data_IF_284839152015
#
_entry.id   IF_284839152015
#
_cell.length_a   1.000
_cell.length_b   1.000
_cell.length_c   1.000
_cell.angle_alpha   90.00
_cell.angle_beta   90.00
_cell.angle_gamma   90.00
#
_symmetry.space_group_name_H-M   'P 1'
#
loop_
_entity.id
_entity.type
_entity.pdbx_description
1 polymer ?
#
# COMPACT_ATOMS: atom_id res chain seq x y z
N UNK A 1 -13.44 -32.52 20.72
CA UNK A 1 -12.78 -31.96 19.48
C UNK A 1 -13.09 -30.48 19.41
N UNK A 2 -12.24 -29.31 20.26
CA UNK A 2 -12.84 -28.19 20.68
C UNK A 2 -12.66 -27.33 18.77
N UNK A 3 -13.46 -26.53 18.20
CA UNK A 3 -13.97 -25.75 17.11
C UNK A 3 -12.56 -24.55 17.09
N UNK A 4 -11.90 -24.65 17.96
CA UNK A 4 -10.99 -23.26 18.44
C UNK A 4 -9.68 -23.89 17.33
N UNK A 5 -8.85 -24.65 17.17
CA UNK A 5 -7.77 -25.28 17.19
C UNK A 5 -7.30 -24.81 15.49
N UNK A 6 -7.05 -23.43 14.74
CA UNK A 6 -6.42 -23.49 13.74
C UNK A 6 -5.40 -23.94 13.07
N UNK A 7 -5.53 -25.63 12.76
CA UNK A 7 -4.54 -26.31 12.17
C UNK A 7 -4.27 -25.55 10.70
N UNK A 8 -2.95 -25.82 10.60
CA UNK A 8 -2.75 -25.41 9.30
C UNK A 8 -2.77 -27.02 8.38
N UNK A 9 -3.14 -26.45 6.80
CA UNK A 9 -3.22 -27.48 5.81
C UNK A 9 -2.20 -28.21 5.88
N UNK A 10 -2.32 -29.74 5.87
CA UNK A 10 -1.49 -30.51 5.55
C UNK A 10 -2.18 -31.03 4.20
N UNK A 11 -1.25 -31.72 3.05
CA UNK A 11 0.73 -31.12 3.23
C UNK A 11 0.49 -29.62 3.21
N UNK A 12 1.65 -28.92 3.66
CA UNK A 12 2.09 -27.98 3.02
C UNK A 12 2.06 -27.53 1.62
N UNK A 13 0.52 -26.11 1.34
CA UNK A 13 0.75 -25.98 0.12
C UNK A 13 2.17 -25.76 -0.95
N UNK A 14 2.52 -25.87 -2.04
CA UNK A 14 3.86 -25.58 -2.76
C UNK A 14 3.55 -23.59 -2.47
N UNK A 15 2.71 -22.75 -2.38
CA UNK A 15 2.85 -21.86 -2.14
C UNK A 15 3.05 -21.23 -1.20
N UNK A 16 3.01 -21.85 -0.20
CA UNK A 16 3.05 -20.75 1.42
C UNK A 16 4.94 -22.05 1.66
N UNK A 17 5.52 -20.85 2.22
CA UNK A 17 7.28 -21.23 2.03
C UNK A 17 7.20 -21.54 3.69
N UNK A 18 6.89 -20.65 4.10
CA UNK A 18 7.03 -20.30 5.77
C UNK A 18 5.36 -20.31 6.48
N UNK A 19 5.48 -20.97 7.83
CA UNK A 19 4.33 -21.09 8.38
C UNK A 19 4.47 -20.81 10.53
N UNK A 20 4.59 -20.07 10.80
CA UNK A 20 4.03 -20.55 12.20
C UNK A 20 3.12 -19.43 13.16
N UNK A 21 2.48 -19.80 14.23
CA UNK A 21 1.71 -19.87 15.08
C UNK A 21 2.47 -18.82 16.09
N UNK A 22 2.05 -17.69 15.94
CA UNK A 22 3.37 -16.84 17.17
C UNK A 22 2.44 -15.60 16.88
N UNK A 23 2.91 -14.50 17.80
CA UNK A 23 2.55 -12.75 17.94
C UNK A 23 3.66 -12.60 17.52
N UNK A 24 3.52 -11.53 16.64
CA UNK A 24 5.09 -10.75 15.96
C UNK A 24 5.04 -9.64 15.75
N UNK A 25 5.83 -8.96 14.78
CA UNK A 25 5.54 -8.13 13.97
C UNK A 25 6.30 -7.87 12.60
N UNK A 26 5.99 -7.54 11.69
CA UNK A 26 6.65 -7.29 10.58
C UNK A 26 7.41 -6.38 10.04
N UNK A 27 8.69 -6.27 9.76
CA UNK A 27 9.47 -5.13 9.41
C UNK A 27 10.21 -5.26 7.77
N UNK A 28 10.21 -3.89 7.21
CA UNK A 28 10.30 -3.72 5.70
C UNK A 28 11.93 -2.54 5.46
N UNK A 29 12.42 -2.80 5.17
CA UNK A 29 13.86 -2.02 5.21
C UNK A 29 13.70 -1.75 3.14
N UNK A 30 13.59 -0.84 3.35
CA UNK A 30 14.08 -0.49 1.63
C UNK A 30 15.19 0.20 1.35
N UNK A 31 16.15 -0.52 1.10
CA UNK A 31 17.42 -0.42 0.77
C UNK A 31 18.23 0.47 -0.39
N UNK A 32 17.00 -0.13 -1.68
CA UNK A 32 17.48 0.78 -2.62
C UNK A 32 16.29 0.43 -3.56
N UNK A 33 16.40 1.66 -4.85
CA UNK A 33 15.11 1.20 -5.64
C UNK A 33 15.22 -0.46 -6.55
N UNK A 34 15.65 -1.25 -6.04
CA UNK A 34 15.93 -2.69 -6.58
C UNK A 34 15.52 -3.53 -5.60
N UNK A 35 16.00 -3.38 -4.56
CA UNK A 35 16.09 -4.62 -3.25
C UNK A 35 15.55 -3.83 -1.86
N UNK A 36 14.23 -4.60 -1.52
CA UNK A 36 14.30 -4.43 0.06
C UNK A 36 14.24 -5.99 1.08
N UNK A 37 14.41 -5.59 1.81
CA UNK A 37 14.41 -6.55 3.14
C UNK A 37 13.10 -7.13 3.42
N UNK A 38 12.31 -8.25 3.60
CA UNK A 38 11.60 -8.14 4.35
C UNK A 38 12.13 -9.38 5.94
N UNK A 39 11.74 -9.07 7.01
CA UNK A 39 12.23 -9.40 8.22
C UNK A 39 10.41 -9.47 9.35
N UNK A 40 10.59 -10.78 9.51
CA UNK A 40 9.32 -11.28 10.56
C UNK A 40 9.79 -11.71 11.90
N UNK A 41 9.31 -10.57 12.98
CA UNK A 41 10.09 -10.43 14.41
C UNK A 41 9.19 -11.27 15.13
N UNK A 42 9.60 -12.17 15.76
CA UNK A 42 8.48 -12.81 17.20
C UNK A 42 8.75 -11.77 18.45
N UNK A 43 7.07 -11.95 18.86
CA UNK A 43 7.43 -11.22 20.59
C UNK A 43 7.67 -12.48 21.35
N UNK A 44 8.87 -13.00 21.73
CA UNK A 44 8.66 -13.34 22.88
C UNK A 44 9.57 -13.15 23.80
N UNK A 45 8.57 -13.12 25.12
CA UNK A 45 9.56 -12.50 26.49
C UNK A 45 10.33 -11.14 26.41
N UNK A 46 9.36 -10.27 25.92
CA UNK A 46 9.60 -8.98 25.86
C UNK A 46 10.84 -8.61 24.92
N UNK A 47 11.49 -9.06 23.92
CA UNK A 47 12.67 -9.42 22.87
C UNK A 47 12.04 -9.51 21.76
N UNK A 48 12.76 -8.66 20.48
CA UNK A 48 11.84 -8.78 19.15
C UNK A 48 13.21 -9.90 18.77
N UNK A 49 12.57 -11.16 18.21
CA UNK A 49 13.41 -11.90 17.71
C UNK A 49 13.21 -11.98 16.35
N UNK A 50 14.03 -12.23 15.54
CA UNK A 50 13.94 -11.98 13.96
C UNK A 50 13.75 -14.01 13.89
N UNK A 51 12.48 -13.38 13.22
CA UNK A 51 12.31 -15.51 13.04
C UNK A 51 12.57 -15.90 11.67
N UNK A 52 12.24 -15.10 10.94
CA UNK A 52 12.73 -14.96 9.48
C UNK A 52 12.81 -13.75 8.42
N UNK A 53 13.61 -13.97 6.95
CA UNK A 53 14.57 -12.74 6.63
C UNK A 53 14.33 -13.50 5.42
N UNK A 54 13.74 -12.37 4.02
CA UNK A 54 13.66 -12.30 2.26
C UNK A 54 14.13 -11.00 2.03
N UNK A 55 14.90 -11.34 0.95
CA UNK A 55 15.24 -10.15 0.13
C UNK A 55 14.18 -10.28 -1.32
N UNK A 56 13.30 -9.18 -1.32
CA UNK A 56 12.77 -8.41 -2.34
C UNK A 56 13.54 -8.04 -3.62
N UNK A 57 13.18 -8.78 -4.47
CA UNK A 57 13.62 -7.67 -5.82
C UNK A 57 11.99 -6.74 -6.40
N UNK A 58 12.76 -6.01 -6.62
CA UNK A 58 11.46 -5.13 -7.51
C UNK A 58 11.38 -5.54 -8.79
N UNK A 59 10.22 -6.24 -8.97
CA UNK A 59 10.01 -6.27 -10.34
C UNK A 59 10.27 -5.28 -11.70
N UNK A 60 9.90 -3.80 -11.33
CA UNK A 60 9.91 -2.90 -12.12
C UNK A 60 11.36 -3.05 -12.77
N UNK A 61 12.19 -3.53 -11.81
CA UNK A 61 13.79 -3.35 -12.24
C UNK A 61 14.42 -4.28 -13.00
N UNK A 62 13.54 -5.53 -13.41
CA UNK A 62 13.41 -6.92 -13.72
C UNK A 62 13.26 -6.34 -14.99
N UNK A 63 13.80 -6.65 -16.77
CA UNK A 63 14.14 -5.83 -17.71
C UNK A 63 13.18 -7.28 -18.34
N UNK A 64 12.58 -8.27 -18.02
CA UNK A 64 11.66 -9.99 -18.53
C UNK A 64 10.62 -9.13 -17.91
N UNK A 65 10.16 -8.39 -16.85
CA UNK A 65 8.88 -8.06 -16.20
C UNK A 65 8.72 -6.62 -17.11
N UNK A 66 9.19 -5.86 -17.91
CA UNK A 66 9.20 -4.73 -18.37
C UNK A 66 8.47 -4.97 -19.57
N UNK A 67 7.97 -5.71 -20.01
CA UNK A 67 6.61 -6.05 -21.17
C UNK A 67 5.62 -6.57 -20.80
N UNK A 68 5.04 -5.24 -20.39
CA UNK A 68 3.37 -4.85 -20.79
C UNK A 68 2.95 -3.39 -20.00
N UNK A 69 3.80 -2.55 -20.37
CA UNK A 69 3.73 -0.94 -20.09
C UNK A 69 3.84 -0.36 -21.19
N UNK A 70 3.17 -0.53 -22.64
CA UNK A 70 3.52 0.68 -23.25
C UNK A 70 3.23 1.87 -22.61
N UNK A 71 3.95 2.60 -22.32
CA UNK A 71 4.26 4.39 -22.19
C UNK A 71 2.57 4.98 -21.76
N UNK A 72 1.73 4.94 -21.34
CA UNK A 72 0.81 5.47 -21.18
C UNK A 72 1.27 6.77 -20.36
N UNK A 73 1.98 7.46 -20.64
CA UNK A 73 2.16 8.44 -20.57
C UNK A 73 1.79 9.44 -19.41
N UNK A 74 3.25 9.88 -18.21
CA UNK A 74 3.28 10.47 -17.30
C UNK A 74 2.73 11.87 -17.83
N UNK A 75 1.82 12.55 -17.78
CA UNK A 75 1.41 14.09 -17.81
C UNK A 75 2.08 14.85 -16.69
N UNK A 76 2.83 15.66 -17.00
CA UNK A 76 3.17 16.54 -16.21
C UNK A 76 2.49 17.41 -14.77
N UNK A 77 2.75 17.15 -13.86
CA UNK A 77 2.36 17.43 -12.41
C UNK A 77 2.42 18.66 -12.39
N UNK A 78 1.33 19.94 -13.61
CA UNK A 78 1.51 21.10 -13.36
C UNK A 78 0.76 21.66 -11.39
N UNK A 79 1.22 21.91 -10.84
CA UNK A 79 0.80 22.71 -9.77
C UNK A 79 -0.38 23.56 -9.96
N UNK A 80 -1.25 23.59 -10.18
CA UNK A 80 -2.61 24.63 -10.24
C UNK A 80 -2.72 24.45 -8.85
N UNK A 81 -1.97 25.95 -8.49
CA UNK A 81 -3.17 26.25 -7.07
C UNK A 81 -4.75 26.49 -7.70
N UNK A 82 -5.48 26.09 -6.57
CA UNK A 82 -6.74 25.96 -6.39
C UNK A 82 -7.05 27.52 -5.88
N UNK A 83 -7.15 28.63 -6.51
CA UNK A 83 -7.61 29.82 -6.10
C UNK A 83 -8.99 29.99 -5.77
N UNK A 84 -10.26 30.33 -4.59
CA UNK A 84 -11.09 30.13 -4.62
C UNK A 84 -11.82 31.55 -5.26
N UNK A 85 -12.57 30.88 -6.34
CA UNK A 85 -13.44 31.86 -6.64
C UNK A 85 -14.87 32.63 -5.55
N UNK A 86 -14.42 33.63 -4.81
CA UNK A 86 -15.85 34.31 -4.74
C UNK A 86 -17.11 34.81 -5.35
N UNK A 87 -18.36 33.99 -5.29
CA UNK A 87 -19.22 34.55 -5.97
C UNK A 87 -19.72 35.84 -5.71
N UNK A 88 -19.97 36.63 -6.63
CA UNK A 88 -20.22 37.86 -6.59
C UNK A 88 -21.79 37.97 -6.55
N UNK A 89 -22.80 38.67 -5.58
CA UNK A 89 -23.98 38.52 -6.06
C UNK A 89 -24.52 39.85 -6.74
N UNK A 90 -24.99 39.04 -8.09
CA UNK A 90 -25.86 39.91 -8.74
C UNK A 90 -26.99 40.41 -7.89
N UNK A 91 -26.87 42.30 -8.17
CA UNK A 91 -28.15 42.42 -7.61
C UNK A 91 -28.73 43.64 -8.95
N UNK A 92 -30.19 43.09 -9.60
CA UNK A 92 -31.00 43.93 -10.00
C UNK A 92 -32.01 42.93 -10.54
N UNK A 93 -33.11 43.25 -10.31
CA UNK A 93 -34.41 43.87 -10.67
C UNK A 93 -35.30 44.73 -9.96
N UNK A 94 -35.74 46.13 -10.86
CA UNK A 94 -36.48 46.49 -10.67
C UNK A 94 -38.18 46.68 -10.96
N UNK A 95 -39.18 47.37 -11.29
CA UNK A 95 -40.43 47.92 -11.37
C UNK A 95 -41.54 46.60 -10.89
N UNK A 96 -42.41 46.56 -9.95
CA UNK A 96 -42.96 48.24 -9.73
C UNK A 96 -44.60 47.79 -9.89
N UNK A 97 -45.44 48.36 -9.27
CA UNK A 97 -46.75 48.62 -9.22
C UNK A 97 -48.11 47.27 -8.35
N UNK A 98 -48.81 47.72 -7.77
CA UNK A 98 -49.74 48.45 -7.00
C UNK A 98 -50.20 48.59 -5.87
N UNK A 99 -50.98 49.27 -4.79
CA UNK A 99 -51.83 48.89 -4.07
C UNK A 99 -52.94 47.40 -3.90
#
# INVERSE_FOLDING_TARGET
MDPCTYRFIDPQPQISVFREASFGHGELEVVNATHAMWAWHRNDDDESVVSDTFWLRNLASISACHKSFSMVQRLPLENKLMTRRKKGKDSKASLGRTS
#
